data_IF_010476507349
#
_entry.id   IF_010476507349
#
_cell.length_a   1.000
_cell.length_b   1.000
_cell.length_c   1.000
_cell.angle_alpha   90.00
_cell.angle_beta   90.00
_cell.angle_gamma   90.00
#
_symmetry.space_group_name_H-M   'P 1'
#
loop_
_entity.id
_entity.type
_entity.pdbx_description
1 polymer ?
#
# COMPACT_ATOMS: atom_id res chain seq x y z
N UNK A 1 7.31 8.27 2.23
CA UNK A 1 6.57 9.03 3.24
C UNK A 1 7.13 10.55 3.26
N UNK A 2 8.65 11.03 2.94
CA UNK A 2 9.09 12.07 2.94
C UNK A 2 8.52 13.12 2.54
N UNK A 3 7.82 12.98 1.26
CA UNK A 3 6.54 14.06 0.25
C UNK A 3 5.42 14.48 1.10
N UNK A 4 4.89 13.04 2.00
CA UNK A 4 3.60 13.43 2.81
C UNK A 4 3.70 14.73 3.82
N UNK A 5 5.05 14.32 4.07
CA UNK A 5 5.81 14.73 6.03
C UNK A 5 5.40 16.44 5.48
N UNK A 6 6.00 16.60 4.32
CA UNK A 6 6.19 18.20 3.89
C UNK A 6 5.38 18.62 3.11
N UNK A 7 3.94 18.05 2.97
CA UNK A 7 2.62 17.84 2.53
C UNK A 7 2.00 18.47 3.79
N UNK A 8 1.86 17.53 4.02
CA UNK A 8 1.08 17.89 5.92
C UNK A 8 1.54 19.23 6.64
N UNK A 9 3.13 19.52 6.82
CA UNK A 9 3.83 20.45 7.14
C UNK A 9 3.35 21.85 6.69
N UNK A 10 3.34 22.25 5.17
CA UNK A 10 3.09 23.09 4.83
C UNK A 10 1.19 23.31 4.73
N UNK A 11 0.53 22.62 4.90
CA UNK A 11 -1.01 22.49 5.18
C UNK A 11 -1.00 23.16 6.62
N UNK A 12 -0.20 22.43 7.87
CA UNK A 12 -0.23 23.11 8.97
C UNK A 12 0.65 24.41 9.22
N UNK A 13 1.26 24.60 8.44
CA UNK A 13 1.95 25.50 8.71
C UNK A 13 1.71 26.45 9.83
N UNK A 14 0.85 27.14 9.80
CA UNK A 14 0.20 28.32 10.81
C UNK A 14 0.35 27.68 12.14
N UNK A 15 -0.86 26.84 12.55
CA UNK A 15 -1.00 25.65 13.41
C UNK A 15 0.88 25.33 14.34
N UNK A 16 1.43 25.30 13.47
CA UNK A 16 2.92 24.57 14.04
C UNK A 16 3.87 26.05 14.52
N UNK A 17 3.38 27.20 14.09
CA UNK A 17 4.55 28.16 13.87
C UNK A 17 5.77 27.82 12.54
N UNK A 18 5.28 27.16 11.99
CA UNK A 18 6.19 26.88 10.58
C UNK A 18 6.15 27.69 9.34
N UNK A 19 5.40 29.15 9.64
CA UNK A 19 5.26 30.00 8.22
C UNK A 19 6.33 30.39 7.32
N UNK A 20 7.39 30.19 8.27
CA UNK A 20 8.98 31.16 7.63
C UNK A 20 9.60 29.94 7.16
N UNK A 21 9.45 28.63 7.28
CA UNK A 21 8.98 27.24 6.59
C UNK A 21 8.85 26.73 5.22
N UNK A 22 7.91 27.52 4.98
CA UNK A 22 7.08 27.10 4.06
C UNK A 22 7.19 27.11 2.65
N UNK A 23 8.61 27.94 2.12
CA UNK A 23 8.86 28.33 0.89
C UNK A 23 10.10 26.94 0.58
N UNK A 24 10.68 26.89 1.78
CA UNK A 24 11.82 25.90 1.72
C UNK A 24 11.01 24.04 1.83
N UNK A 25 9.84 24.02 2.57
CA UNK A 25 9.15 22.74 2.43
C UNK A 25 8.59 22.56 1.13
N UNK A 26 8.40 23.72 0.53
CA UNK A 26 7.31 23.18 -0.60
C UNK A 26 8.10 23.17 -1.68
N UNK A 27 9.66 23.72 -1.57
CA UNK A 27 10.45 23.25 -2.71
C UNK A 27 11.07 22.31 -2.75
N UNK A 28 11.42 21.55 -1.72
CA UNK A 28 12.10 20.15 -1.51
C UNK A 28 11.03 19.19 -1.60
N UNK A 29 9.62 19.52 -1.26
CA UNK A 29 8.17 18.73 -1.44
C UNK A 29 8.23 18.50 -3.04
N UNK A 30 8.22 19.31 -3.69
CA UNK A 30 8.12 19.70 -5.70
C UNK A 30 9.54 18.53 -6.07
N UNK A 31 11.15 19.02 -5.18
CA UNK A 31 11.94 18.06 -5.56
C UNK A 31 11.61 16.27 -5.43
N UNK A 32 11.20 16.50 -4.39
CA UNK A 32 10.94 14.72 -3.79
C UNK A 32 9.77 13.80 -4.96
N UNK A 33 8.92 14.99 -5.42
CA UNK A 33 7.42 14.72 -6.36
C UNK A 33 8.26 14.17 -7.24
N UNK A 34 9.10 14.72 -8.03
CA UNK A 34 9.62 15.06 -9.20
C UNK A 34 10.62 14.25 -9.31
N UNK A 35 11.48 13.52 -8.19
CA UNK A 35 12.38 12.20 -8.35
C UNK A 35 11.28 11.25 -7.93
N UNK A 36 10.29 10.73 -7.11
CA UNK A 36 9.25 9.92 -7.61
C UNK A 36 8.85 9.52 -8.90
N UNK A 37 8.14 10.47 -9.47
CA UNK A 37 7.31 10.41 -10.41
C UNK A 37 8.38 9.96 -11.71
N UNK A 38 9.68 10.42 -11.56
CA UNK A 38 10.74 10.44 -12.65
C UNK A 38 11.53 9.11 -13.04
N UNK A 39 12.21 9.00 -11.32
CA UNK A 39 12.57 7.38 -11.13
C UNK A 39 12.10 6.56 -10.77
N UNK A 40 10.71 6.74 -9.89
CA UNK A 40 10.64 5.59 -9.56
C UNK A 40 9.39 4.78 -10.39
N UNK A 41 8.60 5.49 -11.45
CA UNK A 41 7.75 4.92 -12.75
C UNK A 41 8.98 4.10 -13.25
N UNK A 42 8.42 2.46 -13.72
CA UNK A 42 9.41 1.66 -14.69
C UNK A 42 8.36 1.62 -15.60
N UNK A 43 8.90 1.92 -17.01
CA UNK A 43 8.02 1.64 -17.91
C UNK A 43 8.04 0.53 -18.37
N UNK A 44 8.89 -0.56 -18.14
CA UNK A 44 8.84 -2.19 -18.09
C UNK A 44 8.53 -3.11 -17.08
N UNK A 45 8.28 -2.29 -16.18
CA UNK A 45 7.32 -3.33 -15.46
C UNK A 45 5.82 -2.60 -15.17
N UNK A 46 5.89 -1.13 -15.83
CA UNK A 46 4.39 -0.63 -16.17
C UNK A 46 3.60 0.07 -14.61
N UNK A 47 4.65 0.22 -13.87
CA UNK A 47 4.07 0.28 -12.66
C UNK A 47 5.45 1.19 -11.64
N UNK A 48 4.91 2.06 -10.63
CA UNK A 48 5.76 2.11 -9.84
C UNK A 48 6.59 1.26 -9.02
N UNK A 49 7.70 1.01 -8.72
CA UNK A 49 8.77 -0.07 -8.52
C UNK A 49 9.38 0.33 -6.94
N UNK A 50 9.89 -0.57 -6.49
CA UNK A 50 10.36 -0.93 -4.86
C UNK A 50 11.13 0.34 -4.26
N UNK A 51 12.03 0.43 -5.16
CA UNK A 51 13.10 1.43 -5.45
C UNK A 51 13.55 1.92 -6.84
N UNK A 52 14.23 3.59 -6.73
CA UNK A 52 14.71 3.97 -8.17
C UNK A 52 15.54 2.91 -9.29
N UNK A 53 14.82 3.16 -10.23
CA UNK A 53 15.41 2.38 -11.51
C UNK A 53 15.60 0.67 -11.40
N UNK A 54 14.95 0.20 -10.45
CA UNK A 54 14.21 -1.18 -9.98
C UNK A 54 13.14 -1.44 -11.37
N UNK A 55 12.89 -2.64 -11.64
CA UNK A 55 12.20 -3.28 -11.82
C UNK A 55 11.12 -3.93 -11.33
N UNK A 56 11.27 -4.31 -9.61
CA UNK A 56 10.55 -5.27 -8.47
C UNK A 56 9.93 -4.72 -8.19
N UNK A 57 8.29 -5.14 -7.94
CA UNK A 57 7.05 -4.18 -7.42
C UNK A 57 7.32 -4.74 -5.41
N UNK A 58 6.85 -3.58 -5.26
CA UNK A 58 5.91 -3.85 -3.97
C UNK A 58 4.76 -3.18 -3.43
N UNK A 59 4.21 -3.44 -2.85
CA UNK A 59 2.79 -3.45 -2.35
C UNK A 59 2.74 -1.82 -1.37
N UNK A 60 3.97 -1.62 -1.12
CA UNK A 60 3.85 -0.22 -0.42
C UNK A 60 3.74 0.70 -1.22
N UNK A 61 3.69 1.00 -2.33
CA UNK A 61 3.45 1.83 -3.78
C UNK A 61 1.70 2.21 -3.60
N UNK A 62 1.01 1.29 -3.40
CA UNK A 62 -0.04 1.52 -3.07
C UNK A 62 -0.73 2.56 -2.07
N UNK A 63 0.56 2.73 -1.16
CA UNK A 63 0.61 3.95 -0.53
C UNK A 63 0.50 5.49 -0.95
N UNK A 64 0.90 5.06 -2.23
CA UNK A 64 0.89 6.07 -3.13
C UNK A 64 -0.46 7.18 -3.32
N UNK A 65 -1.51 6.42 -3.77
CA UNK A 65 -2.88 6.91 -3.92
C UNK A 65 -3.46 6.73 -2.35
N UNK A 66 -3.35 6.00 -1.15
CA UNK A 66 -3.81 5.89 0.21
C UNK A 66 -3.14 7.22 0.46
N UNK A 67 -2.17 8.00 0.49
CA UNK A 67 -1.97 9.25 1.19
C UNK A 67 -1.69 10.25 0.42
N UNK A 68 -2.75 10.52 -0.62
CA UNK A 68 -2.60 11.31 -1.80
C UNK A 68 -1.45 11.98 -2.27
N UNK A 69 -0.82 11.18 -2.52
CA UNK A 69 0.32 11.50 -3.64
C UNK A 69 0.05 11.72 -4.50
N UNK A 70 -0.38 10.50 -5.34
CA UNK A 70 -1.69 10.57 -6.70
C UNK A 70 -3.09 10.72 -6.78
N UNK A 71 -3.77 10.98 -7.02
CA UNK A 71 -4.96 10.53 -7.57
C UNK A 71 -5.08 9.07 -7.76
N UNK A 72 -5.65 7.98 -7.01
CA UNK A 72 -6.45 6.91 -7.33
C UNK A 72 -6.57 6.37 -8.46
N UNK A 73 -7.22 7.35 -9.13
CA UNK A 73 -7.68 7.22 -10.67
C UNK A 73 -6.11 7.59 -11.66
N UNK A 74 -5.55 8.03 -10.83
CA UNK A 74 -4.12 8.49 -12.43
C UNK A 74 -3.78 7.47 -12.82
N UNK A 75 -3.66 7.16 -14.66
CA UNK A 75 -3.43 6.13 -14.98
C UNK A 75 -2.29 5.16 -14.89
N UNK A 76 -1.35 5.58 -14.02
CA UNK A 76 0.17 5.37 -13.18
C UNK A 76 -0.46 4.79 -11.67
N UNK A 77 -1.54 5.17 -10.96
CA UNK A 77 -1.50 4.09 -10.13
C UNK A 77 -2.61 3.30 -10.62
N UNK A 78 -3.36 3.41 -11.39
CA UNK A 78 -4.34 2.25 -11.92
C UNK A 78 -3.61 1.20 -12.51
N UNK A 79 -2.45 1.27 -12.97
CA UNK A 79 -1.42 0.68 -13.80
C UNK A 79 -0.83 -0.26 -12.53
N UNK A 80 -0.16 0.26 -11.40
CA UNK A 80 0.36 -0.06 -10.00
C UNK A 80 -0.80 -0.95 -9.16
N UNK A 81 -1.47 -0.64 -9.17
CA UNK A 81 -2.39 -1.71 -8.43
C UNK A 81 -3.19 -2.86 -9.42
N UNK A 82 -3.31 -2.81 -10.60
CA UNK A 82 -3.26 -3.73 -11.45
C UNK A 82 -1.97 -4.52 -11.72
N UNK A 83 -1.03 -4.28 -11.58
CA UNK A 83 0.63 -4.93 -11.45
C UNK A 83 0.52 -5.84 -9.95
N UNK A 84 -0.23 -4.86 -9.09
CA UNK A 84 0.23 -5.12 -7.73
C UNK A 84 -0.86 -6.85 -7.99
N UNK A 85 -1.67 -6.44 -8.53
CA UNK A 85 -3.10 -7.74 -8.22
C UNK A 85 -2.68 -8.66 -8.93
N UNK A 86 -1.77 -8.31 -9.81
CA UNK A 86 -1.66 -9.22 -10.89
C UNK A 86 -0.47 -10.25 -10.72
N UNK A 87 0.50 -9.79 -9.77
CA UNK A 87 1.88 -10.33 -10.24
C UNK A 87 2.51 -10.26 -8.56
N UNK A 88 1.51 -9.48 -7.59
CA UNK A 88 2.03 -9.54 -5.92
C UNK A 88 0.85 -10.87 -4.92
N UNK A 89 -0.13 -11.38 -5.77
CA UNK A 89 -0.87 -12.12 -5.21
C UNK A 89 -0.58 -13.34 -5.61
N UNK A 90 -1.03 -14.31 -4.09
CA UNK A 90 -1.19 -15.70 -4.04
C UNK A 90 -2.84 -16.18 -4.76
N UNK A 91 -2.56 -17.48 -5.06
CA UNK A 91 -3.56 -18.13 -5.84
C UNK A 91 -4.79 -17.99 -5.08
N UNK A 92 -5.03 -17.13 -3.99
CA UNK A 92 -6.25 -17.48 -3.07
C UNK A 92 -6.30 -15.68 -3.02
N UNK A 93 -5.47 -14.89 -3.73
CA UNK A 93 -5.35 -13.27 -4.10
C UNK A 93 -4.95 -12.42 -2.84
N UNK A 94 -4.04 -13.06 -1.91
CA UNK A 94 -3.63 -12.37 -0.77
C UNK A 94 -2.51 -11.66 -1.22
N UNK A 95 -2.28 -10.85 -0.66
CA UNK A 95 -0.81 -9.52 -1.46
C UNK A 95 0.37 -10.13 -0.41
N UNK A 96 1.56 -10.45 -1.42
CA UNK A 96 2.67 -10.45 -1.11
C UNK A 96 3.14 -8.73 -1.07
N UNK A 97 4.08 -8.78 0.35
CA UNK A 97 4.47 -6.95 0.43
C UNK A 97 5.91 -7.19 -0.97
N UNK A 98 6.90 -8.08 -0.99
CA UNK A 98 7.37 -8.05 -2.49
C UNK A 98 7.28 -9.43 -2.87
N UNK A 99 7.99 -10.09 -4.13
CA UNK A 99 8.04 -11.09 -4.23
C UNK A 99 10.13 -11.49 -3.46
N UNK A 100 10.16 -11.47 -2.65
CA UNK A 100 12.07 -12.37 -2.50
C UNK A 100 12.40 -13.11 -3.33
N UNK A 101 13.13 -13.29 -3.64
CA UNK A 101 14.30 -13.91 -4.15
C UNK A 101 14.67 -14.87 -3.14
N UNK A 102 15.29 -15.90 -3.36
CA UNK A 102 15.85 -17.13 -2.07
C UNK A 102 16.64 -15.97 -1.77
N UNK A 103 17.03 -15.88 -0.84
CA UNK A 103 18.15 -15.32 0.11
C UNK A 103 18.48 -13.80 -0.23
N UNK A 104 17.74 -13.32 -0.14
CA UNK A 104 17.82 -11.83 0.09
C UNK A 104 17.37 -11.49 1.52
N UNK A 105 16.67 -12.02 2.60
CA UNK A 105 16.80 -11.40 4.07
C UNK A 105 17.41 -12.50 4.44
N UNK A 106 18.44 -13.48 4.22
CA UNK A 106 19.01 -14.33 5.17
C UNK A 106 18.10 -15.49 5.45
N UNK A 107 17.02 -15.56 6.02
CA UNK A 107 16.12 -16.64 6.54
C UNK A 107 15.56 -17.59 5.60
N UNK A 108 15.68 -18.79 6.12
CA UNK A 108 15.28 -19.78 5.67
C UNK A 108 13.84 -19.54 5.66
N UNK A 109 12.98 -19.76 4.50
CA UNK A 109 11.88 -19.78 4.27
C UNK A 109 11.48 -18.85 3.19
N UNK A 110 9.28 -19.26 2.76
CA UNK A 110 9.11 -18.41 1.67
C UNK A 110 8.39 -17.17 2.97
N UNK A 111 8.38 -15.77 2.62
CA UNK A 111 7.64 -15.08 3.23
C UNK A 111 6.23 -15.22 3.02
N UNK A 112 5.20 -15.00 4.35
CA UNK A 112 4.07 -15.20 3.73
C UNK A 112 3.38 -13.75 3.13
N UNK A 113 1.83 -13.88 2.88
CA UNK A 113 1.36 -13.00 2.23
C UNK A 113 0.96 -12.25 3.38
N UNK A 114 0.93 -10.74 3.57
CA UNK A 114 0.54 -9.63 4.41
C UNK A 114 -0.92 -9.24 4.39
N UNK A 115 -1.39 -9.35 5.45
CA UNK A 115 -2.74 -8.57 5.87
C UNK A 115 -2.88 -7.35 5.75
N UNK A 116 -2.39 -6.23 5.82
CA UNK A 116 -1.91 -5.14 6.11
C UNK A 116 -1.83 -4.72 4.09
N UNK A 117 -1.06 -5.36 3.51
CA UNK A 117 -0.89 -5.17 1.99
C UNK A 117 -1.87 -5.61 1.44
N UNK A 118 -3.16 -6.69 1.60
CA UNK A 118 -3.85 -6.78 1.33
C UNK A 118 -5.22 -6.06 1.52
N UNK A 119 -5.27 -5.13 2.62
CA UNK A 119 -5.70 -4.50 3.03
C UNK A 119 -5.64 -2.42 2.24
N UNK A 120 -4.31 -2.73 2.08
CA UNK A 120 -4.20 -1.26 1.02
C UNK A 120 -4.50 -2.08 -0.37
N UNK A 121 -4.83 -3.03 -0.59
CA UNK A 121 -4.75 -3.27 -2.13
C UNK A 121 -6.94 -2.67 -2.50
N UNK A 122 -7.31 -3.45 -1.30
CA UNK A 122 -8.94 -3.46 -1.02
C UNK A 122 -8.79 -1.68 -1.06
N UNK A 123 -8.20 -1.12 -0.32
CA UNK A 123 -8.11 0.06 0.19
C UNK A 123 -8.15 1.11 -1.34
N UNK A 124 -6.86 0.62 -2.13
CA UNK A 124 -6.65 1.85 -2.96
C UNK A 124 -7.51 1.49 -4.59
N UNK A 125 -8.29 0.60 -4.57
CA UNK A 125 -9.43 -0.19 -5.30
C UNK A 125 -10.37 0.61 -5.22
N UNK A 126 -10.64 0.66 -4.00
CA UNK A 126 -12.12 1.89 -3.34
C UNK A 126 -11.78 2.98 -3.59
N UNK A 127 -10.34 3.65 -3.43
CA UNK A 127 -10.40 4.99 -3.74
C UNK A 127 -10.33 5.48 -5.26
N UNK A 128 -9.53 4.04 -6.12
CA UNK A 128 -9.78 4.46 -7.62
C UNK A 128 -11.50 4.10 -7.80
N UNK A 129 -12.45 4.22 -7.69
CA UNK A 129 -13.79 3.46 -7.74
C UNK A 129 -14.36 2.07 -8.31
N UNK A 130 -13.28 1.20 -7.87
CA UNK A 130 -13.14 0.07 -8.47
C UNK A 130 -13.86 -0.76 -6.82
N UNK A 131 -15.30 -0.08 -6.58
CA UNK A 131 -15.72 -0.73 -5.51
C UNK A 131 -15.98 -2.23 -5.46
N UNK A 132 -16.62 -3.27 -6.18
CA UNK A 132 -16.97 -4.28 -6.32
C UNK A 132 -15.50 -5.24 -6.21
N UNK A 133 -14.49 -4.88 -6.64
CA UNK A 133 -13.36 -5.92 -6.64
C UNK A 133 -12.57 -5.14 -5.57
N UNK A 134 -12.82 -3.78 -4.65
CA UNK A 134 -12.56 -3.57 -3.11
C UNK A 134 -12.83 -4.52 -2.46
N UNK A 135 -14.18 -4.77 -2.27
CA UNK A 135 -14.95 -5.46 -1.54
C UNK A 135 -14.24 -6.56 -1.41
N UNK A 136 -14.21 -7.51 -2.78
CA UNK A 136 -13.73 -9.10 -2.71
C UNK A 136 -12.38 -9.10 -2.48
N UNK A 137 -11.45 -8.35 -2.73
CA UNK A 137 -10.55 -8.04 -1.55
C UNK A 137 -10.18 -8.49 -0.39
N UNK A 138 -10.60 -7.22 0.42
CA UNK A 138 -11.46 -6.89 1.53
C UNK A 138 -12.44 -8.16 2.30
N UNK A 139 -12.72 -8.99 1.97
CA UNK A 139 -13.62 -10.25 2.21
C UNK A 139 -12.95 -11.51 2.12
N UNK A 140 -11.80 -11.11 1.44
CA UNK A 140 -10.68 -12.30 1.25
C UNK A 140 -10.03 -12.47 2.15
N UNK A 141 -9.12 -11.06 2.71
CA UNK A 141 -8.29 -10.97 3.96
C UNK A 141 -9.18 -10.85 5.33
N UNK A 142 -10.29 -10.34 5.45
CA UNK A 142 -10.93 -10.50 6.56
C UNK A 142 -11.58 -12.29 7.12
N UNK A 143 -11.44 -12.63 6.14
CA UNK A 143 -12.15 -14.57 6.46
C UNK A 143 -10.93 -15.07 7.46
N UNK A 144 -9.67 -14.17 7.36
CA UNK A 144 -8.51 -14.41 8.09
C UNK A 144 -8.73 -14.25 9.14
N UNK A 145 -9.79 -13.89 10.10
CA UNK A 145 -9.85 -13.37 11.45
C UNK A 145 -10.34 -14.37 12.07
N UNK A 146 -9.51 -14.57 13.51
CA UNK A 146 -10.01 -15.21 14.08
C UNK A 146 -11.48 -15.51 14.69
N UNK A 147 -12.09 -16.33 15.66
CA UNK A 147 -13.29 -16.38 16.19
C UNK A 147 -13.44 -15.60 17.45
N UNK A 148 -12.50 -14.61 17.73
CA UNK A 148 -12.66 -13.43 18.41
C UNK A 148 -12.08 -12.00 17.85
N UNK A 149 -12.24 -12.18 16.80
CA UNK A 149 -11.51 -10.88 15.39
C UNK A 149 -10.72 -10.51 15.40
N UNK A 150 -9.90 -11.36 15.35
CA UNK A 150 -8.15 -10.83 15.78
C UNK A 150 -7.37 -11.68 14.31
N UNK A 151 -6.75 -10.57 13.99
CA UNK A 151 -5.90 -10.89 12.58
C UNK A 151 -4.21 -10.70 13.12
N UNK A 152 -3.42 -11.45 12.32
CA UNK A 152 -1.80 -11.39 12.22
C UNK A 152 -1.13 -10.63 11.39
N UNK A 153 0.13 -10.50 11.42
CA UNK A 153 0.91 -10.07 10.09
C UNK A 153 0.70 -10.40 8.99
N UNK A 154 0.75 -11.93 9.15
CA UNK A 154 0.91 -12.66 7.50
C UNK A 154 -0.02 -13.94 7.60
N UNK A 155 -0.35 -14.52 6.70
CA UNK A 155 -0.54 -15.83 6.05
C UNK A 155 0.01 -16.36 5.32
N UNK A 156 0.34 -17.76 6.03
CA UNK A 156 0.90 -18.98 5.19
C UNK A 156 0.49 -19.17 4.30
N UNK A 157 1.41 -19.18 2.59
CA UNK A 157 0.95 -19.38 0.98
C UNK A 157 -0.07 -20.79 1.40
N UNK A 158 0.32 -22.01 1.99
CA UNK A 158 1.07 -22.58 1.46
C UNK A 158 -0.64 -23.87 2.46
N UNK A 159 -0.41 -23.19 3.95
CA UNK A 159 -1.12 -24.01 4.87
C UNK A 159 -2.52 -23.29 4.79
N UNK A 160 -1.92 -21.72 5.24
CA UNK A 160 -2.77 -20.61 5.79
C UNK A 160 -3.17 -20.66 6.90
N UNK A 161 -2.17 -21.07 7.67
CA UNK A 161 -2.07 -20.49 9.14
C UNK A 161 -1.79 -18.94 9.07
N UNK A 162 -2.14 -18.34 10.29
CA UNK A 162 -1.82 -17.27 10.88
C UNK A 162 -0.25 -16.87 10.78
N UNK A 163 0.91 -16.25 10.82
CA UNK A 163 2.22 -16.08 10.80
C UNK A 163 2.41 -14.62 11.18
N UNK A 164 3.57 -14.52 12.12
CA UNK A 164 4.24 -13.10 12.52
C UNK A 164 3.53 -12.95 13.63
N UNK A 165 3.54 -11.14 13.79
CA UNK A 165 2.73 -10.69 14.66
C UNK A 165 1.11 -11.00 15.19
N UNK A 166 1.15 -11.26 16.12
CA UNK A 166 -0.17 -11.54 16.90
C UNK A 166 -1.01 -11.43 18.07
N UNK A 167 -2.01 -10.72 18.35
CA UNK A 167 -2.42 -9.63 17.06
C UNK A 167 -1.51 -8.83 16.29
N UNK A 168 -1.42 -8.31 15.62
CA UNK A 168 -0.85 -6.94 14.79
C UNK A 168 -1.88 -6.43 14.42
N UNK A 169 -1.67 -4.90 15.24
CA UNK A 169 -2.16 -3.91 15.17
C UNK A 169 -1.94 -3.14 13.84
N UNK A 170 -1.08 -3.56 12.66
CA UNK A 170 -1.47 -2.92 11.81
C UNK A 170 -2.43 -3.25 10.69
N UNK A 171 -2.38 -5.01 10.73
CA UNK A 171 -2.96 -5.40 9.84
C UNK A 171 -5.00 -4.62 10.57
N UNK A 172 -4.84 -4.46 11.43
CA UNK A 172 -6.93 -4.47 12.15
C UNK A 172 -6.65 -2.79 11.63
N UNK A 173 -5.84 -1.70 11.27
CA UNK A 173 -5.63 -0.38 11.10
C UNK A 173 -5.90 -0.67 9.29
N UNK A 174 -5.15 -1.37 8.63
CA UNK A 174 -5.18 -1.63 7.20
C UNK A 174 -6.96 -2.33 7.25
N UNK A 175 -7.60 -3.43 8.11
CA UNK A 175 -9.54 -3.44 7.88
C UNK A 175 -9.96 -1.98 8.22
N UNK A 176 -9.85 -1.34 9.02
CA UNK A 176 -10.36 -0.41 9.16
C UNK A 176 -10.30 0.64 7.97
N UNK A 177 -9.55 1.17 8.02
CA UNK A 177 -9.31 1.95 6.72
C UNK A 177 -9.73 1.34 5.49
N UNK A 178 -9.67 0.36 4.81
CA UNK A 178 -10.37 -0.42 4.02
C UNK A 178 -11.66 -0.50 4.03
N UNK A 179 -11.94 -0.75 5.09
CA UNK A 179 -13.89 -0.73 5.04
C UNK A 179 -14.03 0.80 4.96
N UNK A 180 -13.67 1.78 5.61
CA UNK A 180 -14.29 2.90 5.40
C UNK A 180 -13.89 3.73 4.29
N UNK A 181 -13.10 3.57 3.90
CA UNK A 181 -12.63 3.55 2.03
C UNK A 181 -13.78 3.01 1.28
N UNK A 182 -14.35 1.63 1.00
CA UNK A 182 -14.87 1.73 0.56
C UNK A 182 -16.65 1.66 0.90
N UNK A 183 -16.55 1.83 2.10
CA UNK A 183 -17.79 2.36 2.35
C UNK A 183 -18.51 3.96 1.96
N UNK A 184 -17.43 4.78 1.54
CA UNK A 184 -17.34 6.20 1.14
C UNK A 184 -17.56 6.56 -0.14
N UNK A 185 -17.01 5.48 -0.89
CA UNK A 185 -17.03 4.84 -2.18
C UNK A 185 -18.57 4.79 -2.64
N UNK A 186 -19.33 3.94 -1.90
CA UNK A 186 -20.51 3.84 -2.33
C UNK A 186 -21.69 4.64 -1.83
N UNK A 187 -21.42 5.62 -1.29
CA UNK A 187 -21.92 6.74 -1.04
C UNK A 187 -22.11 7.62 -2.52
#
# INVERSE_FOLDING_TARGET
>A
MCWVALDRAIDMASLIGGEDRVEDWTRTREEIRTAILDKGWSEKAGAFTQYFGGEDLDASNLMMAIVGFLPADDPRMLATIEATERDLTDDRGLVFRYRAEEGVDGLAGTEGTFLLCTFWLAEALARAGKVERAREVFERAIAFANDVGLLSEEVDEQTGELLGNFPQAFSHIGLINAAWAISQAER
#
